data_IF_818396567716
#
_entry.id   IF_818396567716
#
_cell.length_a   1.000
_cell.length_b   1.000
_cell.length_c   1.000
_cell.angle_alpha   90.00
_cell.angle_beta   90.00
_cell.angle_gamma   90.00
#
_symmetry.space_group_name_H-M   'P 1'
#
loop_
_entity.id
_entity.type
_entity.pdbx_description
1 polymer ?
#
# COMPACT_ATOMS: atom_id res chain seq x y z
N UNK A 1 24.71 20.86 45.48
CA UNK A 1 24.05 19.74 45.48
C UNK A 1 22.66 20.13 44.94
N UNK A 2 22.03 20.37 43.87
CA UNK A 2 20.62 20.48 43.08
C UNK A 2 20.10 19.38 42.43
N UNK A 3 18.99 18.97 42.84
CA UNK A 3 18.24 17.79 42.24
C UNK A 3 17.91 17.91 40.85
N UNK A 4 18.64 17.56 39.84
CA UNK A 4 17.60 17.09 38.37
C UNK A 4 16.24 16.93 38.47
N UNK A 5 15.06 17.38 37.98
CA UNK A 5 14.08 17.57 38.02
C UNK A 5 14.21 16.73 36.06
N UNK A 6 13.19 15.41 36.60
CA UNK A 6 12.98 14.53 35.10
C UNK A 6 11.50 15.25 34.88
N UNK A 7 12.06 15.34 33.57
CA UNK A 7 10.38 15.99 32.58
C UNK A 7 9.85 14.84 31.94
N UNK A 8 8.98 14.11 32.67
CA UNK A 8 8.08 13.60 31.92
C UNK A 8 7.23 13.95 30.99
N UNK A 9 7.71 13.79 29.59
CA UNK A 9 6.68 14.01 28.87
C UNK A 9 4.82 13.71 28.51
N UNK A 10 4.13 14.21 29.35
CA UNK A 10 2.59 13.96 28.63
C UNK A 10 2.44 13.47 27.73
N UNK A 11 2.61 12.92 26.94
CA UNK A 11 1.83 12.99 25.58
C UNK A 11 0.41 12.92 25.81
N UNK A 12 -0.57 14.19 25.79
CA UNK A 12 -1.86 14.63 25.70
C UNK A 12 -2.49 13.55 24.60
N UNK A 13 -3.64 12.75 25.06
CA UNK A 13 -4.25 11.82 23.63
C UNK A 13 -5.26 12.94 23.89
N UNK A 14 -5.11 13.34 22.51
CA UNK A 14 -6.34 14.07 21.85
C UNK A 14 -7.46 12.81 21.32
N UNK A 15 -8.29 13.17 22.24
CA UNK A 15 -9.73 12.10 22.17
C UNK A 15 -10.22 13.07 20.81
N UNK A 16 -10.46 12.63 19.89
CA UNK A 16 -11.29 13.11 18.76
C UNK A 16 -12.39 12.57 19.05
N UNK A 17 -13.34 13.24 19.27
CA UNK A 17 -14.78 13.20 19.23
C UNK A 17 -15.84 12.94 17.84
N UNK A 18 -15.35 11.96 17.90
CA UNK A 18 -16.99 11.75 16.55
C UNK A 18 -17.71 11.77 17.12
N UNK A 19 -18.49 13.26 16.58
CA UNK A 19 -20.04 13.21 17.13
C UNK A 19 -20.69 12.53 16.02
N UNK A 20 -22.00 12.03 16.94
CA UNK A 20 -23.07 11.66 16.43
C UNK A 20 -23.27 11.37 15.14
N UNK A 21 -22.87 10.34 14.02
CA UNK A 21 -24.03 10.47 13.15
C UNK A 21 -22.81 9.33 12.01
N UNK A 22 -23.58 7.81 11.84
CA UNK A 22 -22.49 7.04 11.48
C UNK A 22 -21.84 7.07 9.72
N UNK A 23 -20.85 7.96 10.02
CA UNK A 23 -20.20 7.84 8.54
C UNK A 23 -19.22 6.10 8.85
N UNK A 24 -19.73 5.37 8.16
CA UNK A 24 -19.34 4.12 7.96
C UNK A 24 -18.17 4.77 6.83
N UNK A 25 -17.40 5.06 6.44
CA UNK A 25 -16.32 5.24 5.84
C UNK A 25 -16.30 4.07 5.11
N UNK A 26 -16.86 3.44 4.09
CA UNK A 26 -16.07 2.40 3.58
C UNK A 26 -14.54 2.33 3.27
N UNK A 27 -14.13 0.74 3.83
CA UNK A 27 -12.72 1.11 3.73
C UNK A 27 -12.31 1.16 1.99
N UNK A 28 -10.93 1.81 2.00
CA UNK A 28 -10.60 2.28 0.79
C UNK A 28 -9.80 0.73 0.55
N UNK A 29 -9.64 -0.19 -0.92
CA UNK A 29 -8.23 -0.62 -1.42
C UNK A 29 -6.84 -0.04 -1.33
N UNK A 30 -6.08 -0.68 -0.23
CA UNK A 30 -4.39 0.13 -0.59
C UNK A 30 -4.10 0.06 -1.57
N UNK A 31 -3.74 0.88 -2.26
CA UNK A 31 -3.27 1.54 -3.50
C UNK A 31 -1.66 1.44 -3.38
N UNK A 32 -1.01 1.54 -4.93
CA UNK A 32 0.37 2.11 -4.75
C UNK A 32 1.16 2.65 -3.67
N UNK A 33 0.80 3.60 -3.41
CA UNK A 33 1.30 4.14 -2.27
C UNK A 33 1.40 3.78 -0.94
N UNK A 34 0.42 3.34 -0.46
CA UNK A 34 0.30 2.57 0.62
C UNK A 34 0.91 1.17 0.61
N UNK A 35 0.72 0.42 -0.06
CA UNK A 35 1.67 -0.83 -0.22
C UNK A 35 3.39 -0.15 -0.42
N UNK A 36 3.76 0.60 -0.96
CA UNK A 36 5.46 1.00 -1.15
C UNK A 36 5.78 1.23 0.14
N UNK A 37 5.01 2.25 0.66
CA UNK A 37 5.58 2.85 2.82
C UNK A 37 5.63 1.20 3.40
N UNK A 38 4.13 0.18 3.37
CA UNK A 38 4.69 -1.08 3.88
C UNK A 38 5.56 -2.15 3.53
N UNK A 39 5.85 -2.14 2.05
CA UNK A 39 7.10 -2.46 1.55
C UNK A 39 8.47 -1.89 1.96
N UNK A 40 8.74 -0.33 1.91
CA UNK A 40 10.08 -0.28 2.43
C UNK A 40 9.95 -0.60 3.75
N UNK A 41 9.21 -0.13 4.83
CA UNK A 41 8.88 -0.35 6.55
C UNK A 41 9.08 -1.67 6.59
N UNK A 42 8.68 -3.16 6.13
CA UNK A 42 8.72 -4.27 6.42
C UNK A 42 9.94 -4.81 5.78
N UNK A 43 10.58 -4.23 4.55
CA UNK A 43 11.84 -4.53 4.54
C UNK A 43 12.86 -4.27 5.72
N UNK A 44 12.72 -2.81 5.72
CA UNK A 44 13.73 -2.72 6.78
C UNK A 44 13.50 -3.29 8.60
N UNK A 45 12.01 -3.75 8.90
CA UNK A 45 11.92 -4.35 10.19
C UNK A 45 12.33 -6.05 10.17
N UNK A 46 11.75 -6.67 8.76
CA UNK A 46 11.83 -8.07 9.24
C UNK A 46 13.22 -8.65 8.01
N UNK A 47 13.80 -8.15 6.85
CA UNK A 47 14.97 -8.47 6.66
C UNK A 47 15.50 -8.81 7.43
N UNK A 48 16.30 -10.60 7.35
CA UNK A 48 16.90 -10.71 8.08
C UNK A 48 16.64 -11.78 9.25
N UNK A 49 15.61 -11.57 9.91
CA UNK A 49 14.46 -12.18 10.42
C UNK A 49 14.27 -13.72 10.73
N UNK A 50 14.57 -14.62 11.71
CA UNK A 50 14.53 -16.25 11.16
C UNK A 50 12.72 -16.08 11.48
N UNK A 51 11.89 -17.08 10.30
CA UNK A 51 10.46 -17.25 10.88
C UNK A 51 10.66 -18.39 11.51
N UNK A 52 9.40 -17.78 12.86
CA UNK A 52 8.79 -19.27 14.07
C UNK A 52 8.14 -19.92 13.45
N UNK A 53 6.79 -19.54 13.26
CA UNK A 53 5.95 -19.91 12.68
C UNK A 53 5.01 -19.32 11.46
N UNK A 54 3.91 -19.52 11.11
CA UNK A 54 2.96 -18.69 10.12
C UNK A 54 1.22 -19.49 11.49
N UNK A 55 1.08 -19.10 11.71
CA UNK A 55 -0.45 -19.14 12.54
C UNK A 55 -1.87 -18.37 11.26
N UNK A 56 -2.37 -19.38 10.75
CA UNK A 56 -3.24 -19.21 9.93
C UNK A 56 -4.74 -19.12 11.40
N UNK A 57 -4.97 -18.33 11.25
CA UNK A 57 -6.80 -18.10 11.86
C UNK A 57 -7.65 -18.23 10.84
N UNK A 58 -7.41 -17.57 9.76
CA UNK A 58 -8.89 -17.89 8.92
C UNK A 58 -8.53 -18.32 7.68
N UNK A 59 -8.90 -20.12 7.47
CA UNK A 59 -8.16 -20.97 6.23
C UNK A 59 -8.48 -19.97 4.81
N UNK A 60 -9.95 -19.11 4.99
CA UNK A 60 -10.81 -18.76 3.55
C UNK A 60 -9.42 -17.43 3.03
N UNK A 61 -8.70 -16.96 3.78
CA UNK A 61 -7.77 -16.20 3.10
C UNK A 61 -6.94 -16.75 2.32
N UNK A 62 -6.46 -18.11 2.92
CA UNK A 62 -4.88 -18.93 2.59
C UNK A 62 -4.88 -19.44 1.42
N UNK A 63 -4.00 -19.74 0.43
CA UNK A 63 -3.95 -19.82 -0.51
C UNK A 63 -2.61 -21.04 -0.45
N UNK A 64 -2.48 -22.25 0.41
CA UNK A 64 -1.45 -23.14 0.30
C UNK A 64 -1.81 -23.71 1.91
N UNK A 65 -1.23 -24.91 1.80
CA UNK A 65 -1.49 -25.89 2.68
C UNK A 65 -1.44 -26.28 4.27
N UNK A 66 -1.74 -26.73 5.50
CA UNK A 66 -1.18 -26.64 6.71
C UNK A 66 0.46 -26.88 6.65
N UNK A 67 0.87 -27.71 5.31
CA UNK A 67 2.14 -28.60 5.64
C UNK A 67 3.29 -27.44 4.93
N UNK A 68 2.21 -26.49 3.71
CA UNK A 68 3.27 -25.36 3.30
C UNK A 68 3.37 -24.33 4.53
N UNK A 69 2.93 -24.44 5.11
CA UNK A 69 2.71 -23.06 6.52
C UNK A 69 3.60 -23.40 7.06
N UNK A 70 3.87 -24.55 7.73
CA UNK A 70 4.85 -25.17 8.59
C UNK A 70 6.44 -25.39 8.35
N UNK A 71 6.87 -25.19 6.69
CA UNK A 71 7.90 -25.32 5.93
C UNK A 71 8.66 -24.35 5.91
N UNK A 72 7.96 -23.08 6.27
CA UNK A 72 8.38 -22.18 6.59
C UNK A 72 9.28 -21.68 7.58
N UNK A 73 8.94 -22.61 8.54
CA UNK A 73 9.87 -22.55 10.14
C UNK A 73 11.05 -22.80 9.42
N UNK A 74 12.30 -21.85 10.08
CA UNK A 74 13.61 -21.66 10.50
C UNK A 74 14.19 -21.06 9.14
N UNK A 75 13.05 -20.64 7.86
CA UNK A 75 13.59 -20.34 6.70
C UNK A 75 13.25 -18.24 7.53
N UNK A 76 14.22 -17.47 6.48
CA UNK A 76 14.89 -15.69 6.69
C UNK A 76 14.20 -15.38 5.37
N UNK A 77 13.57 -14.09 6.40
CA UNK A 77 13.16 -13.06 5.81
C UNK A 77 14.42 -12.64 4.96
N UNK A 78 14.15 -12.47 3.10
CA UNK A 78 15.26 -12.07 2.49
C UNK A 78 15.35 -10.84 2.34
N UNK A 79 13.93 -10.38 1.49
CA UNK A 79 13.72 -9.11 1.23
C UNK A 79 11.85 -9.17 0.88
N UNK A 80 11.87 -7.83 1.12
CA UNK A 80 9.88 -7.26 0.70
C UNK A 80 10.44 -6.44 -0.29
N UNK A 81 9.02 -6.86 -1.12
CA UNK A 81 8.59 -6.12 -1.97
C UNK A 81 7.48 -5.84 -2.77
N UNK A 82 7.22 -4.50 -3.57
CA UNK A 82 5.44 -4.74 -3.83
C UNK A 82 5.68 -4.82 -5.72
N UNK A 83 4.79 -5.35 -6.00
CA UNK A 83 4.26 -5.59 -7.42
C UNK A 83 2.81 -5.25 -7.60
N UNK A 84 2.43 -4.40 -8.07
CA UNK A 84 0.96 -3.36 -8.29
C UNK A 84 0.21 -3.54 -6.85
N UNK A 85 -0.58 -4.10 -6.58
CA UNK A 85 -0.95 -4.02 -5.74
C UNK A 85 -1.10 -5.69 -4.64
N UNK A 86 0.33 -6.34 -5.07
CA UNK A 86 0.97 -7.23 -4.33
C UNK A 86 1.93 -6.74 -3.26
N UNK A 87 1.94 -7.20 -1.88
CA UNK A 87 3.29 -7.43 -1.12
C UNK A 87 4.03 -8.67 -1.30
N UNK A 88 5.06 -8.84 -1.64
CA UNK A 88 6.10 -10.01 -1.61
C UNK A 88 6.92 -10.55 -0.89
N UNK A 89 6.91 -11.10 0.56
CA UNK A 89 8.00 -11.31 1.13
C UNK A 89 8.82 -12.83 0.64
N UNK A 90 9.77 -12.56 0.33
CA UNK A 90 11.20 -13.45 -0.24
C UNK A 90 11.75 -13.93 0.66
N UNK A 91 11.81 -15.03 0.94
CA UNK A 91 12.28 -16.30 1.89
C UNK A 91 13.28 -16.95 1.39
N UNK A 92 14.53 -17.62 2.48
CA UNK A 92 15.63 -17.99 1.60
C UNK A 92 15.23 -19.51 0.79
N UNK A 93 13.82 -19.75 0.80
CA UNK A 93 13.78 -20.86 -0.23
C UNK A 93 12.17 -20.32 -1.26
N UNK A 94 11.43 -20.15 0.45
CA UNK A 94 9.86 -19.99 -0.84
C UNK A 94 9.51 -18.28 -0.64
N UNK A 95 8.26 -17.91 -1.29
CA UNK A 95 7.83 -16.93 -1.09
C UNK A 95 6.42 -16.94 -0.85
N UNK A 96 6.05 -15.54 0.67
CA UNK A 96 4.72 -15.57 0.83
C UNK A 96 4.25 -14.21 0.05
N UNK A 97 3.42 -14.31 -0.39
CA UNK A 97 2.70 -13.28 -1.43
C UNK A 97 1.22 -13.27 -0.32
N UNK A 98 1.13 -11.58 -0.47
CA UNK A 98 0.02 -10.74 -0.01
C UNK A 98 -1.22 -9.99 -0.89
N UNK A 99 -2.03 -10.26 -1.39
CA UNK A 99 -2.89 -9.47 -2.01
C UNK A 99 -4.49 -9.00 -1.08
N UNK A 100 -4.24 -7.50 -0.38
CA UNK A 100 -5.05 -7.04 0.67
C UNK A 100 -6.75 -7.25 0.20
N UNK A 101 -6.79 -6.79 -1.05
CA UNK A 101 -7.82 -6.74 -1.48
C UNK A 101 -8.19 -5.00 -0.78
N UNK A 102 -9.87 -5.31 -0.58
CA UNK A 102 -10.98 -4.68 -0.07
C UNK A 102 -10.53 -3.99 1.24
N UNK A 103 -10.39 -5.01 2.29
CA UNK A 103 -9.82 -4.91 3.77
C UNK A 103 -8.71 -5.19 4.54
N UNK A 104 -7.92 -5.59 3.30
CA UNK A 104 -6.78 -6.55 4.10
C UNK A 104 -6.13 -5.32 4.74
N UNK A 105 -5.19 -5.50 6.15
CA UNK A 105 -4.28 -4.74 6.85
C UNK A 105 -3.18 -5.71 7.31
N UNK A 106 -2.42 -4.94 7.60
CA UNK A 106 -0.80 -5.43 8.05
C UNK A 106 -0.52 -4.21 8.81
N UNK A 107 -0.11 -5.11 10.19
CA UNK A 107 0.72 -4.44 11.33
C UNK A 107 1.98 -4.90 12.09
N UNK A 108 2.56 -4.55 12.37
CA UNK A 108 3.82 -5.34 13.04
C UNK A 108 3.43 -5.16 14.77
N UNK A 109 3.59 -6.18 15.67
CA UNK A 109 3.37 -6.05 17.22
C UNK A 109 4.14 -7.09 18.19
N UNK A 110 4.69 -6.53 18.86
CA UNK A 110 5.32 -7.49 20.23
C UNK A 110 5.02 -9.19 19.94
N UNK A 111 5.46 -10.00 20.45
CA UNK A 111 4.70 -11.15 20.50
C UNK A 111 4.05 -11.49 21.83
N UNK A 112 2.93 -11.97 21.92
CA UNK A 112 1.87 -12.19 22.80
C UNK A 112 0.96 -10.91 22.87
N UNK A 113 1.29 -9.70 22.19
CA UNK A 113 0.03 -9.10 22.10
C UNK A 113 -1.38 -9.42 21.82
N UNK A 114 -2.54 -8.78 22.69
CA UNK A 114 -3.88 -9.88 21.91
C UNK A 114 -4.04 -9.33 20.74
N UNK A 115 -4.37 -10.65 20.08
CA UNK A 115 -4.87 -10.22 18.51
C UNK A 115 -6.07 -9.92 18.48
N UNK A 116 -6.28 -9.05 17.63
CA UNK A 116 -7.32 -8.29 17.00
C UNK A 116 -8.48 -10.03 16.72
N UNK A 117 -9.86 -9.33 16.88
CA UNK A 117 -10.93 -9.89 16.04
C UNK A 117 -10.57 -10.34 14.96
N UNK A 118 -10.68 -10.02 13.99
CA UNK A 118 -10.42 -9.82 12.72
C UNK A 118 -9.13 -10.29 12.21
N UNK A 119 -8.18 -10.67 13.08
CA UNK A 119 -6.70 -11.38 12.45
C UNK A 119 -7.37 -12.52 11.72
N UNK A 120 -6.75 -12.42 10.31
CA UNK A 120 -6.55 -13.76 10.03
C UNK A 120 -5.66 -14.32 9.82
N UNK A 121 -3.98 -13.80 10.27
CA UNK A 121 -2.85 -14.47 9.52
C UNK A 121 -1.61 -13.83 10.88
N UNK A 122 -0.73 -15.06 11.55
CA UNK A 122 0.41 -13.86 12.07
C UNK A 122 1.54 -14.29 11.81
N UNK A 123 2.37 -14.00 11.30
CA UNK A 123 3.66 -14.63 10.71
C UNK A 123 4.59 -14.04 11.86
N UNK A 124 5.11 -15.00 12.39
CA UNK A 124 5.84 -15.13 14.03
C UNK A 124 7.25 -15.02 13.27
N UNK A 125 8.09 -14.48 13.99
CA UNK A 125 9.53 -13.82 13.05
C UNK A 125 10.61 -13.75 14.80
N UNK A 126 11.15 -14.26 14.60
CA UNK A 126 12.47 -14.09 15.44
C UNK A 126 13.46 -12.95 15.55
N UNK A 127 14.33 -13.22 16.95
CA UNK A 127 15.29 -12.02 16.76
C UNK A 127 15.97 -11.84 15.45
N UNK A 128 16.73 -10.92 14.92
CA UNK A 128 17.50 -10.65 13.64
C UNK A 128 19.15 -11.81 14.29
N UNK A 129 18.87 -12.50 13.62
CA UNK A 129 20.33 -13.12 14.00
C UNK A 129 21.51 -12.06 13.31
N UNK A 130 22.71 -10.84 13.99
CA UNK A 130 23.45 -10.89 13.14
C UNK A 130 23.20 -10.04 12.02
N UNK A 131 23.80 -8.90 11.28
CA UNK A 131 23.62 -8.50 10.44
C UNK A 131 25.30 -9.25 9.56
N UNK A 132 24.85 -10.08 8.90
CA UNK A 132 26.13 -10.30 7.91
C UNK A 132 26.05 -9.30 6.99
N UNK A 133 26.68 -8.81 6.96
CA UNK A 133 27.51 -8.07 5.67
C UNK A 133 26.48 -7.73 4.86
N UNK A 134 25.19 -6.83 4.80
CA UNK A 134 24.45 -6.71 3.67
C UNK A 134 25.26 -6.06 2.51
N UNK A 135 25.90 -6.95 1.06
CA UNK A 135 26.26 -6.94 0.44
C UNK A 135 25.80 -5.51 -0.23
N UNK A 136 27.07 -4.00 0.11
CA UNK A 136 26.75 -2.86 -0.79
C UNK A 136 26.25 -2.83 -2.28
N UNK A 137 25.55 -2.79 -2.63
CA UNK A 137 24.98 -2.96 -4.05
C UNK A 137 23.81 -2.82 -4.35
N UNK A 138 22.47 -3.04 -3.91
CA UNK A 138 21.33 -3.21 -4.24
C UNK A 138 19.90 -2.57 -3.50
N UNK A 139 20.60 -1.90 -2.68
CA UNK A 139 19.54 -1.69 -2.39
C UNK A 139 19.06 0.19 -2.96
N UNK A 140 18.25 -0.07 -3.90
CA UNK A 140 17.58 1.45 -4.23
C UNK A 140 17.39 1.87 -3.01
N UNK A 141 18.16 3.15 -2.79
CA UNK A 141 18.00 4.18 -1.53
C UNK A 141 16.24 3.76 -0.62
N UNK A 142 16.51 2.71 0.10
CA UNK A 142 15.11 3.06 0.84
C UNK A 142 15.40 4.29 1.84
N UNK A 143 14.01 5.02 2.41
CA UNK A 143 14.59 5.87 2.76
C UNK A 143 15.22 5.42 3.98
N UNK A 144 16.12 6.09 4.17
CA UNK A 144 16.94 6.16 5.55
C UNK A 144 16.55 5.61 6.77
N UNK A 145 15.49 4.51 6.50
CA UNK A 145 14.82 4.24 7.98
C UNK A 145 15.52 4.18 9.13
N UNK A 146 16.53 3.85 8.96
CA UNK A 146 17.89 3.82 10.06
C UNK A 146 18.29 5.21 10.90
N UNK A 147 17.91 6.48 10.20
CA UNK A 147 18.45 7.55 11.13
C UNK A 147 17.24 8.01 11.90
N UNK A 148 15.64 8.10 11.69
CA UNK A 148 14.45 8.52 12.21
C UNK A 148 13.50 7.92 12.20
N UNK A 149 13.71 6.19 12.34
CA UNK A 149 12.69 5.63 12.56
C UNK A 149 12.59 4.83 13.89
N UNK A 150 12.11 6.11 14.91
CA UNK A 150 12.02 5.18 16.38
C UNK A 150 10.66 3.87 16.83
N UNK A 151 9.92 3.93 15.98
CA UNK A 151 9.28 2.83 15.59
C UNK A 151 9.76 1.23 14.99
N UNK A 152 10.97 1.40 14.49
CA UNK A 152 11.56 0.61 14.05
C UNK A 152 11.92 -0.99 15.31
N UNK A 153 11.66 -1.99 15.25
CA UNK A 153 11.66 -2.70 16.54
C UNK A 153 13.07 -3.37 16.75
N UNK A 154 13.36 -3.67 18.04
CA UNK A 154 14.84 -3.86 18.02
C UNK A 154 15.32 -5.30 17.74
N UNK A 155 16.32 -5.19 17.32
CA UNK A 155 16.97 -6.80 16.53
C UNK A 155 17.15 -7.50 16.74
N UNK A 156 17.24 -7.73 18.36
CA UNK A 156 17.41 -8.61 19.86
C UNK A 156 16.11 -8.78 20.15
N UNK A 157 14.75 -8.33 20.13
CA UNK A 157 13.52 -8.86 19.94
C UNK A 157 12.79 -8.99 18.86
N UNK A 158 11.89 -10.58 19.13
CA UNK A 158 11.03 -11.32 18.27
C UNK A 158 10.22 -10.45 17.97
N UNK A 159 9.29 -10.49 16.99
CA UNK A 159 8.42 -9.55 16.01
C UNK A 159 6.89 -10.63 15.60
N UNK A 160 5.60 -9.80 15.37
CA UNK A 160 4.73 -10.95 14.48
C UNK A 160 4.37 -9.32 13.27
N UNK A 161 4.45 -10.41 12.01
CA UNK A 161 3.85 -9.41 11.32
C UNK A 161 2.13 -9.77 11.39
N UNK A 162 1.27 -8.80 11.53
CA UNK A 162 -0.78 -9.55 11.97
C UNK A 162 -0.77 -9.25 10.44
N UNK A 163 -1.80 -10.12 9.70
CA UNK A 163 -2.73 -10.01 8.39
C UNK A 163 -4.06 -9.57 9.22
N UNK A 164 -4.28 -8.49 9.06
CA UNK A 164 -6.37 -8.50 9.59
C UNK A 164 -6.90 -8.51 7.88
N UNK A 165 -8.30 -9.30 8.13
CA UNK A 165 -8.99 -8.56 6.92
C UNK A 165 -10.52 -9.38 7.15
N UNK A 166 -11.32 -8.07 7.61
CA UNK A 166 -12.87 -8.20 8.06
C UNK A 166 -13.61 -8.88 7.36
N UNK A 167 -13.72 -8.73 5.86
CA UNK A 167 -14.22 -9.23 5.10
C UNK A 167 -14.11 -10.83 4.37
N UNK A 168 -12.21 -10.65 4.76
CA UNK A 168 -12.16 -12.16 4.07
C UNK A 168 -11.70 -12.44 2.27
N UNK A 169 -11.33 -11.14 1.66
CA UNK A 169 -11.48 -11.16 0.61
C UNK A 169 -10.23 -11.12 -0.10
N UNK A 170 -9.64 -10.50 0.82
CA UNK A 170 -7.98 -10.31 0.83
C UNK A 170 -7.31 -12.21 0.61
N UNK A 171 -5.91 -12.43 -0.26
CA UNK A 171 -5.39 -13.54 -0.20
C UNK A 171 -3.72 -13.41 0.26
N UNK A 172 -3.67 -14.37 1.24
CA UNK A 172 -2.50 -14.94 1.92
C UNK A 172 -1.81 -16.28 0.57
N UNK A 173 -0.94 -15.86 -0.42
CA UNK A 173 -0.31 -16.82 -1.05
C UNK A 173 1.03 -17.75 -0.43
N UNK A 174 0.84 -18.90 -0.32
CA UNK A 174 2.31 -19.19 -0.28
C UNK A 174 2.78 -20.37 -1.35
N UNK A 175 3.99 -19.92 -1.81
CA UNK A 175 4.76 -20.29 -2.89
C UNK A 175 6.08 -20.80 -2.69
N UNK A 176 5.89 -22.27 -2.39
CA UNK A 176 6.95 -23.17 -2.34
C UNK A 176 8.06 -23.16 -3.77
N UNK A 177 9.43 -22.74 -3.64
CA UNK A 177 9.99 -22.94 -4.30
C UNK A 177 10.10 -23.40 -5.59
N UNK A 178 9.55 -25.08 -5.56
CA UNK A 178 9.20 -26.10 -6.33
C UNK A 178 7.86 -26.24 -6.87
N UNK A 179 6.89 -25.22 -6.91
CA UNK A 179 5.63 -25.49 -6.88
C UNK A 179 5.47 -24.10 -7.74
N UNK A 180 5.18 -24.21 -9.05
CA UNK A 180 3.84 -23.15 -9.66
C UNK A 180 2.66 -23.21 -9.50
N UNK A 181 2.40 -22.38 -8.57
CA UNK A 181 0.98 -21.76 -8.18
C UNK A 181 0.48 -20.39 -8.93
N UNK A 182 -0.54 -20.85 -9.67
CA UNK A 182 -1.04 -19.05 -10.18
C UNK A 182 -1.61 -18.17 -9.19
N UNK A 183 -0.64 -16.98 -9.67
CA UNK A 183 -1.68 -15.89 -8.91
C UNK A 183 -2.22 -15.46 -9.41
N UNK A 184 -4.03 -14.75 -9.51
CA UNK A 184 -4.84 -14.16 -10.20
C UNK A 184 -4.41 -12.83 -10.26
N UNK A 185 -4.22 -12.40 -11.34
CA UNK A 185 -4.15 -11.36 -11.70
C UNK A 185 -2.64 -10.49 -10.91
N UNK A 186 -1.73 -11.83 -11.14
CA UNK A 186 -0.19 -10.88 -11.11
C UNK A 186 0.58 -11.02 -12.55
N UNK A 187 0.05 -11.86 -13.45
CA UNK A 187 0.96 -12.29 -14.50
C UNK A 187 0.06 -11.10 -15.85
N UNK A 188 -0.74 -10.80 -15.67
CA UNK A 188 -2.18 -10.00 -16.17
C UNK A 188 -1.38 -8.41 -16.08
N UNK A 189 -0.46 -7.95 -14.50
CA UNK A 189 -0.13 -6.86 -14.75
C UNK A 189 0.55 -6.27 -15.52
N UNK A 190 0.12 -4.88 -16.17
CA UNK A 190 1.39 -4.27 -16.61
C UNK A 190 2.49 -3.51 -15.85
N UNK A 191 3.71 -2.94 -15.92
CA UNK A 191 4.12 -1.79 -15.27
C UNK A 191 3.52 -1.19 -14.40
N UNK A 192 4.32 -1.11 -13.73
CA UNK A 192 4.01 -0.62 -11.95
C UNK A 192 4.07 1.19 -12.40
N UNK A 193 3.14 2.12 -11.69
CA UNK A 193 2.38 3.32 -12.14
C UNK A 193 4.00 4.27 -11.98
N UNK A 194 5.00 3.38 -11.15
CA UNK A 194 5.85 4.29 -10.45
C UNK A 194 7.37 4.17 -11.30
N UNK A 195 7.19 3.18 -11.72
CA UNK A 195 8.33 2.28 -12.47
C UNK A 195 9.30 3.35 -13.02
N UNK A 196 10.46 3.11 -13.13
CA UNK A 196 11.39 4.38 -13.85
C UNK A 196 11.47 3.91 -14.93
N UNK A 197 11.10 2.64 -15.26
CA UNK A 197 11.38 2.12 -16.74
C UNK A 197 9.75 2.31 -17.42
N UNK A 198 8.46 2.87 -16.86
CA UNK A 198 7.69 3.20 -17.89
C UNK A 198 7.74 4.77 -18.20
N UNK A 199 8.87 4.87 -19.22
CA UNK A 199 8.65 6.37 -19.55
C UNK A 199 7.77 7.34 -20.57
N UNK A 200 7.73 8.16 -21.18
CA UNK A 200 6.81 8.56 -21.69
C UNK A 200 6.53 7.95 -23.34
N UNK A 201 7.46 7.67 -23.58
CA UNK A 201 7.06 6.83 -24.68
C UNK A 201 6.75 4.94 -24.63
N UNK A 202 6.81 4.40 -23.86
CA UNK A 202 6.12 3.04 -23.33
C UNK A 202 4.93 3.59 -22.76
N UNK A 203 4.75 4.95 -21.90
CA UNK A 203 3.34 4.97 -21.22
C UNK A 203 2.09 5.46 -23.04
N UNK A 204 2.78 6.16 -23.99
CA UNK A 204 1.96 6.68 -24.92
C UNK A 204 1.77 4.91 -25.83
N UNK A 205 2.63 4.29 -26.21
CA UNK A 205 2.40 3.30 -26.53
C UNK A 205 1.32 1.99 -26.06
N UNK A 206 1.34 2.02 -25.09
CA UNK A 206 0.25 1.58 -23.52
C UNK A 206 -1.04 2.11 -23.76
N UNK A 207 -1.09 3.44 -23.65
CA UNK A 207 -2.57 3.60 -23.32
C UNK A 207 -3.17 4.16 -24.81
N UNK A 208 -2.65 3.57 -25.97
CA UNK A 208 -3.20 3.19 -27.32
C UNK A 208 -4.30 2.25 -27.62
N UNK A 209 -3.34 0.89 -26.34
CA UNK A 209 -3.92 -0.69 -26.82
C UNK A 209 -5.46 -0.25 -25.87
N UNK A 210 -5.33 0.92 -25.35
CA UNK A 210 -6.75 0.48 -24.18
C UNK A 210 -7.72 1.58 -24.72
N UNK A 211 -9.06 1.45 -24.35
CA UNK A 211 -10.25 2.01 -24.53
C UNK A 211 -10.61 2.31 -23.31
N UNK A 212 -11.94 3.37 -23.31
CA UNK A 212 -13.05 3.36 -22.83
C UNK A 212 -12.53 5.13 -21.43
N UNK A 213 -12.72 5.02 -20.47
CA UNK A 213 -13.25 6.43 -19.56
C UNK A 213 -11.84 6.43 -18.79
N UNK A 214 -11.70 7.60 -18.64
CA UNK A 214 -9.86 7.81 -17.92
C UNK A 214 -9.65 7.01 -16.64
N UNK A 215 -10.72 7.30 -15.63
CA UNK A 215 -11.02 6.86 -14.91
C UNK A 215 -10.75 5.15 -14.61
N UNK A 216 -11.76 4.95 -15.65
CA UNK A 216 -11.60 3.39 -15.75
C UNK A 216 -10.45 3.16 -16.15
N UNK A 217 -9.48 3.34 -17.22
CA UNK A 217 -8.05 2.92 -17.69
C UNK A 217 -7.48 3.14 -16.62
N UNK A 218 -6.93 4.39 -15.70
CA UNK A 218 -5.86 4.59 -14.85
C UNK A 218 -6.12 3.36 -13.55
N UNK A 219 -7.59 2.36 -13.32
CA UNK A 219 -7.94 1.65 -12.16
C UNK A 219 -7.27 0.38 -13.18
N UNK A 220 -7.45 -0.20 -14.56
CA UNK A 220 -7.21 -0.95 -15.30
C UNK A 220 -5.59 -1.49 -15.03
N UNK A 221 -5.59 -2.65 -14.05
CA UNK A 221 -4.35 -2.82 -14.17
C UNK A 221 -3.09 -3.69 -14.84
N UNK A 222 -3.85 -3.71 -16.27
CA UNK A 222 -3.03 -4.21 -17.11
C UNK A 222 -2.85 -3.02 -18.32
N UNK A 223 -3.36 -1.92 -17.81
CA UNK A 223 -2.46 -0.85 -18.37
C UNK A 223 -1.27 -0.32 -17.68
N UNK A 224 -1.36 -0.25 -16.76
CA UNK A 224 -0.56 0.39 -15.54
C UNK A 224 -0.70 -0.51 -14.09
N UNK A 225 -0.05 -0.88 -13.09
CA UNK A 225 -0.35 -1.48 -12.07
C UNK A 225 -0.21 -0.83 -10.54
N UNK A 226 -1.28 -0.85 -9.82
CA UNK A 226 -0.98 -0.35 -8.48
C UNK A 226 -1.88 1.05 -8.27
N UNK A 227 -2.27 1.87 -9.25
CA UNK A 227 -3.09 3.00 -9.34
C UNK A 227 -4.38 2.04 -9.04
N UNK A 228 -5.13 2.75 -7.77
CA UNK A 228 -6.73 2.53 -7.38
C UNK A 228 -8.25 3.87 -7.69
N UNK A 229 -8.93 3.84 -6.83
CA UNK A 229 -9.88 4.41 -7.08
C UNK A 229 -9.70 5.77 -6.29
N UNK A 230 -8.36 5.71 -5.58
CA UNK A 230 -8.44 7.18 -5.09
C UNK A 230 -7.44 8.00 -5.50
N UNK A 231 -6.21 7.12 -5.55
CA UNK A 231 -5.27 7.96 -6.63
C UNK A 231 -5.60 8.14 -8.21
N UNK A 232 -6.62 7.67 -9.07
CA UNK A 232 -7.14 7.77 -10.36
C UNK A 232 -7.90 9.53 -10.28
N UNK A 233 -8.40 9.58 -8.86
CA UNK A 233 -9.23 10.56 -9.13
C UNK A 233 -8.05 11.67 -8.90
N UNK A 234 -7.03 11.94 -7.74
CA UNK A 234 -6.26 12.89 -7.53
C UNK A 234 -5.19 12.99 -8.85
N UNK A 235 -5.03 11.85 -9.67
CA UNK A 235 -4.26 11.91 -10.89
C UNK A 235 -4.75 13.16 -11.98
N UNK A 236 -5.97 12.54 -12.42
CA UNK A 236 -7.24 13.10 -13.21
C UNK A 236 -7.37 14.46 -12.92
N UNK A 237 -7.58 14.61 -11.39
CA UNK A 237 -7.45 16.30 -10.84
C UNK A 237 -6.13 17.26 -11.31
N UNK A 238 -5.00 16.75 -11.08
CA UNK A 238 -3.70 16.93 -11.41
C UNK A 238 -3.70 17.45 -12.84
N UNK A 239 -4.32 16.11 -13.69
CA UNK A 239 -3.64 16.70 -15.24
C UNK A 239 -5.20 17.40 -16.01
N UNK A 240 -6.11 17.73 -15.11
CA UNK A 240 -7.10 18.29 -15.46
C UNK A 240 -8.20 17.98 -16.42
N UNK A 241 -7.83 16.84 -16.31
CA UNK A 241 -9.13 15.90 -16.96
C UNK A 241 -10.32 15.08 -16.84
N UNK A 242 -11.43 15.19 -17.63
CA UNK A 242 -12.33 14.82 -16.28
C UNK A 242 -12.32 13.28 -16.38
N UNK A 243 -13.03 12.75 -15.50
CA UNK A 243 -12.96 10.94 -15.20
C UNK A 243 -13.95 10.21 -16.28
N UNK A 244 -14.68 10.93 -16.72
CA UNK A 244 -15.94 10.44 -17.38
C UNK A 244 -15.31 10.44 -19.16
N UNK A 245 -14.25 11.31 -19.66
CA UNK A 245 -13.72 11.83 -20.74
C UNK A 245 -13.25 10.26 -21.14
N UNK A 246 -13.53 9.88 -22.59
CA UNK A 246 -12.61 8.67 -23.53
C UNK A 246 -11.55 8.79 -23.61
N UNK A 247 -10.78 7.94 -24.01
CA UNK A 247 -9.52 7.94 -23.94
C UNK A 247 -9.08 8.42 -25.41
N UNK A 248 -9.82 7.95 -26.28
CA UNK A 248 -9.82 8.39 -27.62
C UNK A 248 -10.10 9.38 -28.18
N UNK A 249 -10.46 10.74 -26.80
CA UNK A 249 -11.29 11.84 -27.21
C UNK A 249 -9.72 12.69 -27.01
N UNK A 250 -8.66 12.27 -26.26
CA UNK A 250 -7.36 12.85 -25.75
C UNK A 250 -6.43 13.24 -27.21
N UNK A 251 -6.44 14.13 -26.89
CA UNK A 251 -4.94 14.80 -27.29
C UNK A 251 -3.70 14.42 -27.02
N UNK A 252 -2.37 14.66 -27.99
CA UNK A 252 -1.21 14.26 -27.62
C UNK A 252 -0.34 14.90 -26.32
N UNK A 253 -0.72 15.93 -26.39
CA UNK A 253 -0.96 16.97 -24.98
C UNK A 253 -1.28 16.52 -23.66
N UNK A 254 -2.81 16.07 -24.06
CA UNK A 254 -3.32 15.64 -22.67
C UNK A 254 -2.65 14.23 -22.02
N UNK A 255 -2.14 13.31 -23.26
CA UNK A 255 -1.62 11.99 -22.81
C UNK A 255 -0.65 12.10 -22.07
N UNK A 256 0.60 12.88 -22.55
CA UNK A 256 1.70 13.45 -21.82
C UNK A 256 1.13 14.74 -20.16
N UNK A 257 0.14 15.47 -20.23
CA UNK A 257 -0.14 15.96 -18.73
C UNK A 257 -0.77 14.71 -17.88
N UNK A 258 -1.68 13.81 -18.42
CA UNK A 258 -1.73 12.69 -17.35
C UNK A 258 -1.12 11.43 -17.31
N UNK A 259 0.29 11.36 -17.88
CA UNK A 259 1.61 10.51 -17.75
C UNK A 259 2.46 11.75 -16.31
N UNK A 260 2.24 12.79 -16.97
CA UNK A 260 3.26 13.82 -15.87
C UNK A 260 2.54 13.76 -14.39
N UNK A 261 1.08 14.12 -14.25
CA UNK A 261 0.26 14.00 -13.38
C UNK A 261 0.44 12.53 -12.38
N UNK A 262 0.65 11.40 -13.35
CA UNK A 262 0.94 9.89 -12.44
C UNK A 262 2.21 10.40 -11.58
N UNK A 263 3.41 10.75 -12.35
CA UNK A 263 4.54 10.41 -12.13
C UNK A 263 4.77 11.85 -10.77
N UNK A 264 3.90 12.47 -10.55
CA UNK A 264 4.19 13.73 -9.47
C UNK A 264 3.09 13.20 -8.49
N UNK A 265 2.13 12.79 -8.68
CA UNK A 265 1.15 12.65 -7.58
C UNK A 265 1.37 11.43 -6.76
N UNK A 266 1.88 9.88 -7.29
CA UNK A 266 2.20 8.80 -6.55
C UNK A 266 3.16 9.16 -5.62
N UNK A 267 4.79 9.79 -6.08
CA UNK A 267 5.53 10.37 -5.17
C UNK A 267 5.09 11.08 -4.15
N UNK A 268 4.41 11.91 -4.35
CA UNK A 268 4.20 13.03 -3.53
C UNK A 268 3.46 12.19 -2.45
N UNK A 269 2.38 11.36 -2.60
CA UNK A 269 1.69 10.60 -2.14
C UNK A 269 2.40 9.95 -0.98
N UNK A 270 3.06 8.99 -1.63
CA UNK A 270 4.34 8.49 -0.80
C UNK A 270 5.26 8.93 0.07
N UNK A 271 5.94 10.20 0.06
CA UNK A 271 6.36 11.18 0.75
C UNK A 271 5.98 11.49 1.91
N UNK A 272 4.23 11.71 1.50
CA UNK A 272 2.97 12.06 3.17
C UNK A 272 2.89 10.96 3.84
N UNK A 273 2.45 10.11 2.99
CA UNK A 273 2.32 8.52 3.90
C UNK A 273 3.73 8.12 4.81
N UNK A 274 4.96 8.26 3.87
CA UNK A 274 6.07 8.10 4.73
C UNK A 274 6.04 8.88 6.14
N UNK A 275 5.92 10.00 6.73
CA UNK A 275 5.80 10.32 7.69
C UNK A 275 4.63 10.23 8.50
N UNK A 276 3.42 10.02 7.95
CA UNK A 276 2.09 9.96 8.80
C UNK A 276 1.13 8.39 8.72
N UNK A 277 2.07 7.21 8.31
CA UNK A 277 1.82 6.06 8.45
C UNK A 277 2.28 5.39 9.46
N UNK A 278 3.83 4.96 9.25
CA UNK A 278 4.47 4.45 10.90
C UNK A 278 4.19 5.59 12.06
N UNK A 279 4.10 4.53 13.21
CA UNK A 279 4.45 2.94 13.41
C UNK A 279 2.85 2.28 13.14
N UNK A 280 1.82 2.66 12.75
CA UNK A 280 0.59 2.23 12.76
C UNK A 280 0.17 1.93 11.46
N UNK A 281 0.28 1.01 10.85
CA UNK A 281 0.79 0.15 9.23
C UNK A 281 -0.73 -0.02 8.58
N UNK A 282 -1.79 -0.73 9.87
CA UNK A 282 -2.93 -0.64 9.45
C UNK A 282 -3.97 -0.18 9.22
N UNK A 283 -3.63 1.52 9.77
CA UNK A 283 -4.48 2.53 9.74
C UNK A 283 -4.41 3.03 7.76
N UNK A 284 -5.48 3.72 7.57
CA UNK A 284 -5.88 4.07 6.05
C UNK A 284 -5.53 5.41 6.43
N UNK A 285 -4.87 6.29 5.51
CA UNK A 285 -4.59 7.73 6.03
C UNK A 285 -4.70 8.60 4.27
N UNK A 286 -6.03 9.28 4.54
CA UNK A 286 -6.32 9.73 3.06
C UNK A 286 -7.16 11.22 3.41
N UNK A 287 -6.84 11.23 4.52
CA UNK A 287 -6.98 13.12 4.71
C UNK A 287 -6.77 13.99 3.98
N UNK A 288 -5.46 13.76 3.52
CA UNK A 288 -4.40 14.94 2.68
C UNK A 288 -4.65 15.01 1.62
N UNK A 289 -5.16 13.64 1.01
CA UNK A 289 -5.89 14.07 -0.47
C UNK A 289 -6.69 14.90 -0.96
N UNK A 290 -6.59 15.89 -2.35
CA UNK A 290 -6.80 17.41 -2.62
C UNK A 290 -8.54 17.17 -3.09
N UNK A 291 -8.99 16.15 -3.30
CA UNK A 291 -10.04 15.83 -4.00
C UNK A 291 -10.87 14.57 -3.50
N UNK A 292 -10.07 13.43 -3.69
CA UNK A 292 -10.98 12.19 -3.25
C UNK A 292 -11.72 11.77 -2.05
N UNK A 293 -13.19 11.53 -2.50
CA UNK A 293 -13.97 11.80 -1.32
C UNK A 293 -14.08 13.48 -0.35
N UNK A 294 -14.08 14.34 -1.23
CA UNK A 294 -14.11 15.75 -0.81
C UNK A 294 -15.22 16.51 -1.86
N UNK A 295 -16.15 15.51 -1.94
CA UNK A 295 -17.77 15.99 -2.71
C UNK A 295 -18.06 16.86 -1.74
N UNK A 296 -18.67 18.14 -2.44
CA UNK A 296 -19.09 19.37 -1.71
C UNK A 296 -18.42 20.01 -0.96
N UNK A 297 -17.15 20.12 -0.87
CA UNK A 297 -15.87 20.82 -0.20
C UNK A 297 -15.52 21.40 -2.11
N UNK A 298 -14.91 22.71 -1.72
CA UNK A 298 -14.40 23.56 -2.01
C UNK A 298 -13.18 22.99 -3.46
N UNK A 299 -12.96 23.40 -4.85
CA UNK A 299 -11.64 22.67 -5.42
C UNK A 299 -10.62 23.56 -5.13
N UNK A 300 -9.25 22.89 -4.77
CA UNK A 300 -8.57 23.49 -4.15
C UNK A 300 -7.63 24.27 -5.34
N UNK A 301 -8.01 24.30 -6.36
CA UNK A 301 -7.34 25.04 -7.47
C UNK A 301 -8.02 25.98 -8.26
N UNK A 302 -9.08 26.16 -8.11
CA UNK A 302 -10.18 27.16 -8.43
C UNK A 302 -11.27 27.71 -7.76
N UNK A 303 -11.66 26.84 -6.37
CA UNK A 303 -12.79 27.21 -5.62
C UNK A 303 -14.46 26.78 -6.12
N UNK A 304 -14.11 25.75 -7.10
CA UNK A 304 -15.61 25.48 -7.64
C UNK A 304 -15.80 24.39 -6.99
N UNK A 305 -17.13 23.79 -6.38
CA UNK A 305 -17.79 22.98 -5.17
C UNK A 305 -17.69 21.39 -6.37
N UNK A 306 -16.46 20.65 -5.55
CA UNK A 306 -16.22 19.10 -6.14
C UNK A 306 -17.45 18.73 -6.35
N UNK A 307 -17.57 18.00 -7.34
CA UNK A 307 -18.77 17.20 -7.45
C UNK A 307 -18.60 15.85 -7.05
N UNK A 308 -19.12 15.00 -6.62
CA UNK A 308 -19.28 13.40 -6.52
C UNK A 308 -19.94 12.73 -6.96
N UNK A 309 -19.88 11.45 -7.36
CA UNK A 309 -20.95 10.35 -7.64
C UNK A 309 -20.28 9.20 -7.83
N UNK A 310 -20.87 8.21 -7.77
CA UNK A 310 -20.74 6.94 -7.40
C UNK A 310 -21.40 5.56 -8.05
N UNK A 311 -20.64 5.64 -9.49
CA UNK A 311 -21.31 4.77 -10.44
C UNK A 311 -20.68 3.47 -9.75
N UNK A 312 -21.75 2.72 -10.04
CA UNK A 312 -21.12 0.88 -9.79
C UNK A 312 -20.57 0.83 -8.35
N UNK A 313 -21.13 1.70 -6.97
CA UNK A 313 -20.59 1.89 -5.89
C UNK A 313 -19.55 2.52 -5.64
N UNK A 314 -18.44 2.90 -6.60
CA UNK A 314 -17.40 3.85 -6.34
C UNK A 314 -17.45 4.97 -6.52
N UNK A 315 -16.68 5.43 -5.54
CA UNK A 315 -16.96 7.17 -5.25
C UNK A 315 -16.23 7.89 -6.55
N UNK A 316 -16.36 8.87 -7.31
CA UNK A 316 -15.60 9.41 -8.10
C UNK A 316 -15.70 11.02 -7.96
N UNK A 317 -14.67 11.22 -7.11
CA UNK A 317 -14.57 12.99 -7.16
C UNK A 317 -14.19 13.96 -7.90
N UNK A 318 -14.76 14.82 -8.82
CA UNK A 318 -13.96 15.52 -9.36
C UNK A 318 -14.60 17.08 -10.01
N UNK A 319 -13.78 17.67 -10.72
CA UNK A 319 -13.55 19.75 -10.42
C UNK A 319 -14.58 19.85 -11.92
N UNK A 320 -15.87 20.42 -11.51
CA UNK A 320 -16.35 20.79 -13.23
C UNK A 320 -15.70 21.66 -13.64
N UNK A 321 -15.22 22.69 -12.86
CA UNK A 321 -14.44 24.13 -12.72
C UNK A 321 -13.46 23.94 -13.58
N UNK A 322 -12.20 23.22 -13.55
CA UNK A 322 -11.23 22.72 -13.90
C UNK A 322 -11.02 21.28 -14.69
N UNK A 323 -11.32 20.43 -14.50
CA UNK A 323 -11.54 19.63 -15.08
C UNK A 323 -12.14 19.18 -16.46
N UNK A 324 -11.75 18.75 -18.32
CA UNK A 324 -12.55 18.70 -19.08
C UNK A 324 -12.35 17.71 -19.64
#
# INVERSE_FOLDING_TARGET
MVPRASSVLIVRRQRTECLQGGCYARPAVPELPDLAILADAFQAALVGRPVVALDVKEPLVMRGTPAEAAALAGQRVERVTRRGKFLTFQLTRDRLVINAMLTGRLGLDAPGAKPLRDTAAVLRLGPRVTPGTTRRGQARAAADWTVDAPWLPPDGEPLELRYRDPTRMGKVYLLPAQAERPLPGWNEQGPDADDPALDLTTWRGRIRRHSGELKNLLKNQAFVAGIGNSYSDEILWAARLAPFRKRSDLAGEEVDALYAATREVLPWAIDVLRLRVPPRFEIEVRDFLRVHRKGGEACPRCGTTLSEVSPGGFVTTFCRGCQR
#
